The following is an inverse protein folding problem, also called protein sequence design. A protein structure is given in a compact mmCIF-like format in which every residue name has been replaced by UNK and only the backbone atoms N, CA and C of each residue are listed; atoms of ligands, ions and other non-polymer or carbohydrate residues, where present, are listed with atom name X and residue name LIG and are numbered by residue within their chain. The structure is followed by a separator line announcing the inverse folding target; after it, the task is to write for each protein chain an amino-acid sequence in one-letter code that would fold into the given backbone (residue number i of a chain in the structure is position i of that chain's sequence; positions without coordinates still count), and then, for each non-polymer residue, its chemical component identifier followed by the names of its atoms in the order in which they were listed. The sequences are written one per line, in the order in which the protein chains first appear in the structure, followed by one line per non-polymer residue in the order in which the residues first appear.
data_IF_451494817015
#
_entry.id   IF_451494817015
#
_cell.length_a   1.000
_cell.length_b   1.000
_cell.length_c   1.000
_cell.angle_alpha   90.00
_cell.angle_beta   90.00
_cell.angle_gamma   90.00
#
_symmetry.space_group_name_H-M   'P 1'
#
loop_
_entity.id
_entity.type
_entity.pdbx_description
1 polymer ?
#
# COMPACT_ATOMS: atom_id res chain seq x y z
N UNK A 1 -9.58 13.42 0.33
CA UNK A 1 -9.35 12.63 1.73
C UNK A 1 -8.42 11.47 1.42
N UNK A 2 -8.45 10.45 0.35
CA UNK A 2 -7.79 9.26 0.51
C UNK A 2 -6.06 9.73 0.29
N UNK A 3 -5.54 10.90 -0.24
CA UNK A 3 -4.17 11.09 0.46
C UNK A 3 -3.75 11.35 2.02
N UNK A 4 -4.87 12.22 2.80
CA UNK A 4 -4.55 12.24 3.78
C UNK A 4 -4.72 11.34 4.40
N UNK A 5 -5.23 10.30 4.43
CA UNK A 5 -6.26 8.76 4.84
C UNK A 5 -4.78 7.85 4.77
N UNK A 6 -4.15 7.60 3.09
CA UNK A 6 -3.35 6.98 2.92
C UNK A 6 -1.83 7.17 3.83
N UNK A 7 -1.93 8.43 3.94
CA UNK A 7 -0.49 8.82 4.41
C UNK A 7 -0.97 9.06 5.78
N UNK A 8 -1.77 9.13 6.73
CA UNK A 8 -1.99 8.86 8.02
C UNK A 8 -1.95 7.43 8.62
N UNK A 9 -2.14 6.53 8.00
CA UNK A 9 -2.25 5.45 8.41
C UNK A 9 -1.10 4.15 7.71
N UNK A 10 -0.32 5.02 6.78
CA UNK A 10 1.12 4.55 5.92
C UNK A 10 2.31 4.83 7.16
N UNK A 11 2.05 6.33 7.43
CA UNK A 11 2.88 7.19 8.03
C UNK A 11 3.25 6.03 9.54
N UNK A 12 2.40 5.15 10.44
CA UNK A 12 2.32 4.50 11.39
C UNK A 12 3.34 3.40 11.05
N UNK A 13 3.34 2.79 10.03
CA UNK A 13 3.90 1.51 9.40
C UNK A 13 5.59 1.62 8.94
N UNK A 14 5.90 3.18 9.10
CA UNK A 14 6.40 3.15 7.96
C UNK A 14 7.63 4.16 9.48
N UNK A 15 6.77 4.86 10.19
CA UNK A 15 7.30 5.06 11.16
C UNK A 15 8.00 4.53 12.66
N UNK A 16 6.96 3.00 12.95
CA UNK A 16 7.21 1.93 14.25
C UNK A 16 7.63 0.46 13.61
N UNK A 17 6.83 0.51 12.75
CA UNK A 17 7.32 -1.14 12.38
C UNK A 17 8.31 -1.45 11.16
N UNK A 18 7.87 -0.83 10.13
CA UNK A 18 8.67 -0.80 8.52
C UNK A 18 10.90 -1.22 9.39
N UNK A 19 10.79 -0.04 9.63
CA UNK A 19 12.47 0.21 9.66
C UNK A 19 13.00 -0.81 10.15
N UNK A 20 12.66 -1.03 11.65
CA UNK A 20 13.34 -1.95 12.43
C UNK A 20 12.74 -3.54 11.65
N UNK A 21 11.90 -4.08 11.45
CA UNK A 21 11.55 -5.58 10.97
C UNK A 21 12.53 -5.50 9.64
N UNK A 22 12.40 -4.47 8.64
CA UNK A 22 12.90 -4.47 7.78
C UNK A 22 14.85 -4.87 7.84
N UNK A 23 15.38 -3.88 8.51
CA UNK A 23 16.48 -4.13 8.76
C UNK A 23 16.96 -5.50 9.41
N UNK A 24 15.99 -6.08 10.38
CA UNK A 24 16.14 -7.63 10.75
C UNK A 24 15.86 -8.62 9.67
N UNK A 25 15.32 -8.33 8.66
CA UNK A 25 15.20 -9.48 7.59
C UNK A 25 15.95 -9.07 6.60
N UNK A 26 16.01 -7.96 6.01
CA UNK A 26 17.04 -7.71 4.78
C UNK A 26 17.76 -6.54 5.03
N UNK A 27 18.69 -6.47 6.10
CA UNK A 27 19.15 -5.20 6.52
C UNK A 27 20.58 -5.53 5.61
N UNK A 28 20.63 -6.94 5.20
CA UNK A 28 22.31 -6.47 4.08
C UNK A 28 21.82 -6.08 2.83
N UNK A 29 20.53 -5.84 2.42
CA UNK A 29 20.17 -5.81 0.85
C UNK A 29 19.98 -4.02 1.24
N UNK A 30 19.32 -3.54 2.40
CA UNK A 30 19.42 -2.31 2.44
C UNK A 30 20.32 -0.69 1.83
N UNK A 31 19.99 0.02 1.33
CA UNK A 31 20.69 0.58 0.71
C UNK A 31 21.39 1.37 2.45
N UNK A 32 22.21 2.22 2.29
CA UNK A 32 23.11 3.20 3.19
C UNK A 32 21.66 3.67 3.31
N UNK A 33 21.38 4.83 2.45
CA UNK A 33 20.72 6.28 2.49
C UNK A 33 19.68 6.13 1.15
N UNK A 34 18.17 6.45 2.22
CA UNK A 34 16.98 6.11 0.78
C UNK A 34 16.94 6.60 -0.51
N UNK A 35 16.71 6.81 -1.63
CA UNK A 35 16.53 7.31 -2.33
C UNK A 35 14.87 7.99 -2.60
N UNK A 36 14.94 9.68 -1.96
CA UNK A 36 13.72 10.16 -1.29
C UNK A 36 13.10 10.04 -3.06
N UNK A 37 13.77 10.11 -4.01
CA UNK A 37 13.46 10.81 -5.33
C UNK A 37 12.28 9.62 -6.08
N UNK A 38 13.03 8.25 -6.12
CA UNK A 38 11.97 7.31 -5.99
C UNK A 38 10.91 6.88 -5.58
N UNK A 39 11.19 7.39 -4.30
CA UNK A 39 10.24 7.24 -2.97
C UNK A 39 8.93 8.28 -3.36
N UNK A 40 9.20 9.35 -3.73
CA UNK A 40 8.49 10.52 -3.91
C UNK A 40 7.04 10.02 -5.31
N UNK A 41 7.83 9.78 -6.47
CA UNK A 41 7.30 9.00 -7.73
C UNK A 41 6.70 8.08 -7.46
N UNK A 42 6.87 7.01 -6.34
CA UNK A 42 6.61 5.61 -6.05
C UNK A 42 5.10 6.02 -5.53
N UNK A 43 4.95 6.87 -4.26
CA UNK A 43 3.76 7.50 -3.76
C UNK A 43 2.69 7.91 -4.81
N UNK A 44 3.08 8.80 -5.78
CA UNK A 44 2.35 9.64 -6.83
C UNK A 44 1.71 8.56 -7.17
N UNK A 45 2.41 7.98 -8.04
CA UNK A 45 1.83 6.92 -8.89
C UNK A 45 1.10 5.68 -7.67
N UNK A 46 1.34 5.42 -6.94
CA UNK A 46 0.56 4.02 -5.98
C UNK A 46 -0.73 5.13 -5.39
N UNK A 47 -0.91 6.00 -5.19
CA UNK A 47 -1.96 6.78 -4.96
C UNK A 47 -2.80 7.41 -6.25
N UNK A 48 -2.50 8.01 -7.41
CA UNK A 48 -2.67 8.24 -8.26
C UNK A 48 -3.56 6.95 -8.42
N UNK A 49 -2.81 5.52 -9.40
CA UNK A 49 -3.42 4.34 -9.42
C UNK A 49 -4.88 3.75 -8.16
N UNK A 50 -4.72 3.82 -7.32
CA UNK A 50 -5.84 3.80 -5.91
C UNK A 50 -7.19 4.32 -6.42
N UNK A 51 -6.77 6.01 -6.45
CA UNK A 51 -7.93 6.55 -6.80
C UNK A 51 -8.52 6.48 -8.23
N UNK A 52 -7.96 6.56 -9.33
CA UNK A 52 -8.35 5.86 -10.65
C UNK A 52 -8.89 4.81 -10.68
N UNK A 53 -8.52 3.75 -10.61
CA UNK A 53 -8.84 2.06 -10.64
C UNK A 53 -9.93 1.38 -9.60
N UNK A 54 -10.05 2.04 -8.06
CA UNK A 54 -10.59 1.73 -6.97
C UNK A 54 -11.71 2.68 -6.22
N UNK A 55 -10.76 3.98 -5.95
CA UNK A 55 -12.02 4.95 -5.44
C UNK A 55 -13.14 5.38 -5.98
N UNK A 56 -12.27 5.93 -6.80
CA UNK A 56 -13.40 7.04 -7.96
C UNK A 56 -14.82 5.93 -8.54
N UNK A 57 -13.98 5.04 -9.21
CA UNK A 57 -15.39 3.97 -9.61
C UNK A 57 -16.27 3.69 -8.45
N UNK A 58 -15.74 3.83 -7.48
CA UNK A 58 -16.91 3.27 -5.76
C UNK A 58 -17.58 3.96 -5.48
N UNK A 59 -16.77 5.67 -5.70
CA UNK A 59 -17.83 5.96 -5.41
C UNK A 59 -19.05 6.49 -6.56
N UNK A 60 -18.63 6.70 -7.45
CA UNK A 60 -19.90 6.75 -8.75
C UNK A 60 -20.83 5.66 -8.84
N UNK A 61 -20.25 4.26 -8.77
CA UNK A 61 -20.86 3.23 -8.15
C UNK A 61 -21.58 3.10 -6.89
N UNK A 62 -22.95 2.68 -7.05
CA UNK A 62 -23.61 2.28 -5.47
C UNK A 62 -23.10 0.53 -5.48
N UNK A 63 -21.90 -0.02 -6.09
CA UNK A 63 -21.37 -1.56 -5.31
C UNK A 63 -20.90 -1.25 -4.55
N UNK A 64 -21.18 -2.68 -3.60
CA UNK A 64 -20.73 -2.95 -2.23
C UNK A 64 -19.59 -3.46 -2.48
N UNK A 65 -18.91 -3.81 -3.22
CA UNK A 65 -17.57 -4.91 -3.51
C UNK A 65 -16.70 -3.92 -3.34
N UNK A 66 -16.25 -2.43 -2.92
CA UNK A 66 -15.05 -1.63 -3.27
C UNK A 66 -14.15 -1.78 -1.57
N UNK A 67 -14.35 -2.59 -1.26
CA UNK A 67 -14.02 -2.77 -0.33
C UNK A 67 -12.48 -3.85 -0.65
N UNK A 68 -13.32 -5.02 -1.20
CA UNK A 68 -12.63 -5.83 -2.05
C UNK A 68 -11.56 -5.92 -3.05
N UNK A 69 -12.19 -4.62 -3.68
CA UNK A 69 -11.11 -4.16 -4.44
C UNK A 69 -10.39 -3.28 -4.44
N UNK A 70 -10.03 -2.71 -3.08
CA UNK A 70 -9.07 -2.04 -2.52
C UNK A 70 -8.27 -2.93 -1.91
N UNK A 71 -8.87 -4.31 -1.17
CA UNK A 71 -7.85 -4.80 -0.80
C UNK A 71 -6.71 -5.80 -2.01
N UNK A 72 -7.54 -6.11 -2.82
CA UNK A 72 -7.47 -7.08 -4.11
C UNK A 72 -6.10 -5.91 -4.85
N UNK A 73 -6.13 -4.35 -5.10
CA UNK A 73 -5.27 -3.67 -5.77
C UNK A 73 -3.83 -3.66 -4.70
N UNK A 74 -3.85 -3.94 -2.99
CA UNK A 74 -2.92 -3.73 -2.55
C UNK A 74 -2.47 -5.22 -2.46
N UNK A 75 -3.06 -6.18 -2.10
CA UNK A 75 -2.21 -7.54 -2.96
C UNK A 75 -1.37 -7.41 -3.75
N UNK A 76 -2.00 -6.90 -4.97
CA UNK A 76 -1.20 -7.25 -6.25
C UNK A 76 -0.73 -6.42 -6.32
N UNK A 77 -0.15 -5.21 -5.83
CA UNK A 77 0.77 -3.89 -5.82
C UNK A 77 1.84 -4.54 -5.20
N UNK A 78 2.00 -5.09 -3.69
CA UNK A 78 2.51 -5.62 -2.47
C UNK A 78 3.20 -6.83 -3.28
N UNK A 79 2.51 -7.90 -3.96
CA UNK A 79 2.53 -9.31 -4.74
C UNK A 79 3.93 -8.40 -5.86
N UNK A 80 3.08 -7.88 -6.45
CA UNK A 80 4.39 -7.78 -7.75
C UNK A 80 5.95 -7.33 -7.51
N UNK A 81 6.13 -6.79 -6.10
CA UNK A 81 7.25 -6.43 -5.65
C UNK A 81 7.75 -7.66 -4.95
N UNK A 82 6.91 -7.78 -4.10
CA UNK A 82 7.37 -8.86 -2.92
C UNK A 82 7.87 -10.38 -3.20
N UNK A 83 7.13 -10.57 -4.54
CA UNK A 83 7.33 -12.11 -5.11
C UNK A 83 8.21 -11.64 -5.84
N UNK A 84 8.27 -11.04 -7.06
CA UNK A 84 9.33 -11.04 -8.08
C UNK A 84 10.64 -10.92 -7.06
N UNK A 85 11.32 -10.63 -5.85
CA UNK A 85 12.15 -9.87 -5.51
C UNK A 85 12.37 -11.81 -4.63
N UNK A 86 11.23 -12.10 -4.41
CA UNK A 86 11.28 -13.46 -3.63
C UNK A 86 11.61 -14.60 -4.65
N UNK A 87 11.69 -14.29 -5.91
CA UNK A 87 12.22 -14.80 -7.29
C UNK A 87 13.67 -14.37 -7.85
N UNK A 88 13.63 -13.39 -7.25
CA UNK A 88 15.03 -12.94 -8.37
C UNK A 88 15.77 -12.53 -7.28
N UNK A 89 16.34 -12.55 -6.42
CA UNK A 89 17.10 -12.08 -4.79
C UNK A 89 17.15 -13.23 -4.46
N UNK A 90 18.73 -13.43 -3.91
CA UNK A 90 19.04 -14.67 -3.49
C UNK A 90 18.60 -14.82 -1.84
N UNK A 91 18.83 -13.92 -1.18
CA UNK A 91 18.63 -13.84 0.48
C UNK A 91 17.22 -13.37 0.91
N UNK A 92 16.55 -12.58 0.11
CA UNK A 92 14.99 -12.29 0.18
C UNK A 92 14.51 -13.16 1.45
N UNK A 93 13.65 -12.33 2.00
CA UNK A 93 12.89 -12.98 3.53
C UNK A 93 11.71 -13.23 2.85
N UNK A 94 10.86 -14.56 3.02
CA UNK A 94 9.94 -15.10 2.97
C UNK A 94 8.88 -14.37 3.41
N UNK A 95 9.61 -13.68 5.13
CA UNK A 95 8.44 -13.38 5.73
C UNK A 95 7.98 -11.86 5.91
N UNK A 96 9.27 -11.33 5.28
CA UNK A 96 9.01 -10.07 4.66
C UNK A 96 7.81 -10.14 3.51
N UNK A 97 8.23 -10.75 2.60
CA UNK A 97 6.60 -10.90 1.73
C UNK A 97 5.21 -10.88 2.20
N UNK A 98 5.59 -12.40 3.14
CA UNK A 98 3.95 -12.46 3.45
C UNK A 98 3.38 -11.12 4.28
N UNK A 99 4.34 -10.69 5.40
CA UNK A 99 3.94 -9.56 5.92
C UNK A 99 3.35 -8.70 5.16
N UNK A 100 3.96 -8.16 4.22
CA UNK A 100 3.98 -6.91 3.42
C UNK A 100 3.27 -7.29 2.51
N UNK A 101 2.75 -8.28 1.68
CA UNK A 101 1.41 -8.45 1.04
C UNK A 101 -0.21 -8.59 1.93
N UNK A 102 0.36 -9.20 3.04
CA UNK A 102 -0.70 -8.82 4.20
C UNK A 102 -1.00 -7.68 4.48
N UNK A 103 -0.31 -6.81 4.91
CA UNK A 103 -0.08 -5.01 4.99
C UNK A 103 -0.65 -4.56 4.10
N UNK A 104 -0.17 -4.61 2.89
CA UNK A 104 -0.70 -3.68 1.45
C UNK A 104 -2.35 -4.34 1.03
N UNK A 105 -2.47 -5.39 1.27
CA UNK A 105 -4.42 -5.93 1.15
C UNK A 105 -4.92 -5.26 2.38
N UNK A 106 -4.40 -4.89 3.98
CA UNK A 106 -5.04 -4.56 4.43
C UNK A 106 -5.67 -3.10 4.56
N UNK A 107 -4.12 -1.98 4.27
CA UNK A 107 -4.27 -0.75 3.69
C UNK A 107 -5.24 0.01 3.37
N UNK A 108 -5.40 -0.92 2.02
CA UNK A 108 -5.92 -0.51 0.57
C UNK A 108 -7.05 -0.69 1.28
N UNK A 109 -7.48 -2.00 1.31
CA UNK A 109 -8.92 -2.04 1.87
C UNK A 109 -9.14 -1.06 2.64
N UNK A 110 -8.36 -0.90 3.95
CA UNK A 110 -9.04 0.57 4.95
C UNK A 110 -8.90 1.84 4.09
N UNK A 111 -8.11 2.04 3.60
CA UNK A 111 -8.06 3.75 2.81
C UNK A 111 -9.43 3.14 1.52
N UNK A 112 -9.85 2.54 0.85
CA UNK A 112 -10.90 2.63 0.13
C UNK A 112 -12.22 2.87 1.16
N UNK A 113 -12.17 1.94 2.10
CA UNK A 113 -13.55 1.93 2.55
C UNK A 113 -13.67 3.75 3.25
N UNK A 114 -12.93 3.90 4.06
CA UNK A 114 -12.57 5.39 4.63
C UNK A 114 -12.73 6.33 3.52
N UNK A 115 -12.34 6.18 2.47
CA UNK A 115 -12.28 6.95 1.45
C UNK A 115 -13.62 7.05 0.66
N UNK A 116 -14.44 6.45 0.43
CA UNK A 116 -15.68 6.00 -0.01
C UNK A 116 -16.92 6.32 0.91
N UNK A 117 -16.96 5.99 1.97
CA UNK A 117 -17.10 6.41 3.24
C UNK A 117 -17.43 7.87 3.41
N UNK A 118 -16.72 8.66 3.58
CA UNK A 118 -16.56 9.67 3.69
C UNK A 118 -16.81 10.72 2.50
N UNK A 119 -16.30 10.32 1.24
CA UNK A 119 -17.24 10.61 -0.31
C UNK A 119 -18.33 10.97 0.16
N UNK A 120 -19.05 9.43 0.39
CA UNK A 120 -21.08 9.89 0.17
C UNK A 120 -21.37 10.17 1.29
N UNK A 121 -20.77 10.51 2.82
CA UNK A 121 -21.31 11.23 3.99
C UNK A 121 -20.76 12.42 3.74
N UNK A 122 -19.92 13.34 2.64
CA UNK A 122 -19.77 14.54 2.34
C UNK A 122 -20.91 15.42 1.29
N UNK A 123 -21.60 14.29 0.81
CA UNK A 123 -21.74 14.73 -0.65
C UNK A 123 -20.61 15.78 -1.37
N UNK A 124 -19.36 15.31 -1.37
CA UNK A 124 -18.35 15.42 -2.11
C UNK A 124 -18.12 14.02 -3.68
#
# INVERSE_FOLDING_TARGET
MTLITFLAIDSFWLGFIAPSFYRSQIGHLMAEDANFLAAGIFYLLYIYGLLFFVVEPAVKSNNSNYLIRGALFGLITYATYDLTNLATLRDWSLLVTVVDMAWGTILCGLITWVSVWASKKLKL
#
